data_IF_242684743111
#
_entry.id   IF_242684743111
#
_cell.length_a   1.000
_cell.length_b   1.000
_cell.length_c   1.000
_cell.angle_alpha   90.00
_cell.angle_beta   90.00
_cell.angle_gamma   90.00
#
_symmetry.space_group_name_H-M   'P 1'
#
loop_
_entity.id
_entity.type
_entity.pdbx_description
1 polymer ?
#
# COMPACT_ATOMS: atom_id res chain seq x y z
N UNK A 1 22.71 -27.89 12.43
CA UNK A 1 22.51 -26.79 11.39
C UNK A 1 20.88 -27.24 10.99
N UNK A 2 20.40 -28.08 10.98
CA UNK A 2 18.99 -28.68 11.08
C UNK A 2 17.46 -27.74 11.59
N UNK A 3 18.58 -27.68 12.92
CA UNK A 3 17.57 -27.18 13.95
C UNK A 3 17.46 -25.64 13.79
N UNK A 4 18.29 -24.99 13.20
CA UNK A 4 18.62 -23.50 13.06
C UNK A 4 17.63 -22.87 12.47
N UNK A 5 18.09 -23.45 11.26
CA UNK A 5 17.30 -23.05 10.07
C UNK A 5 15.89 -23.55 9.90
N UNK A 6 15.70 -24.65 10.53
CA UNK A 6 13.88 -24.66 10.84
C UNK A 6 13.64 -23.47 11.96
N UNK A 7 14.44 -23.08 12.45
CA UNK A 7 13.91 -21.98 13.57
C UNK A 7 13.81 -20.24 12.59
N UNK A 8 14.94 -20.41 12.08
CA UNK A 8 15.02 -19.07 10.80
C UNK A 8 13.68 -19.33 10.06
N UNK A 9 13.47 -20.57 9.42
CA UNK A 9 12.09 -20.21 8.42
C UNK A 9 11.14 -20.28 9.55
N UNK A 10 10.69 -20.44 10.37
CA UNK A 10 9.33 -19.84 11.27
C UNK A 10 9.60 -19.01 11.92
N UNK A 11 10.72 -17.86 11.81
CA UNK A 11 10.75 -16.61 12.06
C UNK A 11 10.66 -15.80 10.88
N UNK A 12 11.28 -16.22 9.54
CA UNK A 12 10.64 -15.26 8.48
C UNK A 12 9.03 -15.59 8.04
N UNK A 13 8.73 -17.05 8.04
CA UNK A 13 7.12 -16.94 8.01
C UNK A 13 6.42 -16.17 8.87
N UNK A 14 6.69 -16.54 10.10
CA UNK A 14 5.82 -14.79 11.02
C UNK A 14 6.10 -13.64 10.81
N UNK A 15 7.08 -13.44 10.47
CA UNK A 15 7.27 -11.75 10.34
C UNK A 15 6.56 -11.36 9.19
N UNK A 16 6.50 -12.51 7.60
CA UNK A 16 6.04 -12.35 6.58
C UNK A 16 4.61 -12.04 6.79
N UNK A 17 3.59 -12.89 7.64
CA UNK A 17 2.54 -12.18 8.45
C UNK A 17 1.58 -11.48 8.96
N UNK A 18 2.55 -10.98 9.60
CA UNK A 18 2.61 -9.42 10.02
C UNK A 18 2.61 -8.18 9.46
N UNK A 19 3.12 -8.27 7.87
CA UNK A 19 3.01 -6.66 7.30
C UNK A 19 1.81 -6.58 7.07
N UNK A 20 1.34 -5.00 6.80
CA UNK A 20 -0.08 -5.06 6.23
C UNK A 20 -0.39 -5.05 5.07
N UNK A 21 -1.32 -6.22 4.40
CA UNK A 21 -1.60 -5.89 2.85
C UNK A 21 -2.17 -4.74 2.60
N UNK A 22 -1.98 -3.81 2.13
CA UNK A 22 -2.66 -2.58 2.00
C UNK A 22 -3.34 -3.42 0.30
N UNK A 23 -4.32 -3.02 0.22
CA UNK A 23 -4.69 -3.58 -1.37
C UNK A 23 -5.81 -2.31 -1.26
N UNK A 24 -5.99 -1.90 -3.12
CA UNK A 24 -6.83 -0.84 -3.19
C UNK A 24 -8.19 -1.66 -3.55
N UNK A 25 -8.93 -0.33 -3.23
CA UNK A 25 -10.81 -0.88 -3.13
C UNK A 25 -10.97 -0.22 -4.12
N UNK A 26 -11.50 -1.53 -5.02
CA UNK A 26 -12.64 -1.08 -6.51
C UNK A 26 -13.42 0.24 -6.31
N UNK A 27 -13.71 0.60 -4.61
CA UNK A 27 -14.80 1.50 -4.48
C UNK A 27 -14.55 3.04 -4.62
N UNK A 28 -13.13 3.14 -4.11
CA UNK A 28 -12.46 4.18 -3.66
C UNK A 28 -11.83 5.01 -5.29
N UNK A 29 -11.73 6.23 -5.20
CA UNK A 29 -10.95 6.80 -6.01
C UNK A 29 -9.40 6.27 -5.72
N UNK A 30 -8.89 7.13 -6.95
CA UNK A 30 -7.43 6.95 -6.97
C UNK A 30 -6.43 7.06 -6.22
N UNK A 31 -6.81 9.36 -5.73
CA UNK A 31 -6.12 9.31 -5.03
C UNK A 31 -6.29 9.33 -3.46
N UNK A 32 -7.87 8.85 -3.01
CA UNK A 32 -7.96 7.98 -1.74
C UNK A 32 -6.88 5.96 -1.76
N UNK A 33 -7.44 5.45 -2.55
CA UNK A 33 -6.23 4.18 -2.65
C UNK A 33 -5.09 4.45 -2.34
N UNK A 34 -4.55 5.53 -2.91
CA UNK A 34 -2.68 5.77 -2.96
C UNK A 34 -2.38 6.47 -1.42
N UNK A 35 -3.24 7.24 -0.72
CA UNK A 35 -3.24 7.36 0.45
C UNK A 35 -3.64 6.35 1.60
N UNK A 36 -4.52 5.67 1.50
CA UNK A 36 -4.61 4.48 2.45
C UNK A 36 -3.55 3.12 2.31
N UNK A 37 -3.04 3.76 0.74
CA UNK A 37 -1.42 2.64 1.13
C UNK A 37 -0.72 3.33 2.48
N UNK A 38 -0.79 4.71 2.71
CA UNK A 38 0.29 4.72 3.68
C UNK A 38 2.05 5.35 3.17
N UNK A 39 2.43 4.70 1.88
CA UNK A 39 3.60 4.38 1.71
C UNK A 39 3.90 5.76 0.08
N UNK A 40 2.77 6.11 -0.05
CA UNK A 40 2.86 6.95 -1.57
C UNK A 40 2.58 8.68 -1.22
N UNK A 41 2.80 8.79 -0.39
CA UNK A 41 2.73 10.33 0.17
C UNK A 41 3.30 11.51 -0.78
N UNK A 42 4.60 11.13 -1.34
CA UNK A 42 4.76 11.97 -2.63
C UNK A 42 4.28 11.81 -3.58
N UNK A 43 3.45 10.64 -4.34
CA UNK A 43 2.39 10.45 -4.78
C UNK A 43 1.41 11.92 -4.54
N UNK A 44 0.35 11.50 -3.56
CA UNK A 44 -0.46 12.45 -3.26
C UNK A 44 0.04 13.62 -3.55
N UNK A 45 0.75 14.18 -2.80
CA UNK A 45 1.62 15.58 -2.59
C UNK A 45 1.76 16.07 -4.27
N UNK A 46 2.22 15.01 -5.00
CA UNK A 46 2.71 15.60 -6.82
C UNK A 46 1.06 16.01 -6.98
N UNK A 47 -0.16 15.13 -6.46
CA UNK A 47 -1.71 15.26 -7.36
C UNK A 47 -2.27 16.43 -6.67
N UNK A 48 -1.91 17.26 -5.16
CA UNK A 48 -2.22 18.17 -4.73
C UNK A 48 -1.49 19.41 -5.40
N UNK A 49 -0.51 19.35 -5.07
CA UNK A 49 0.86 20.36 -6.17
C UNK A 49 0.35 20.60 -8.01
N UNK A 50 -0.31 18.99 -8.99
CA UNK A 50 -0.79 19.48 -9.90
C UNK A 50 -2.29 20.00 -10.17
N UNK A 51 -3.22 20.11 -9.10
CA UNK A 51 -4.35 20.59 -9.25
C UNK A 51 -5.37 19.40 -9.35
N UNK A 52 -4.87 17.73 -9.46
CA UNK A 52 -5.28 16.71 -10.49
C UNK A 52 -6.32 15.97 -9.18
N UNK A 53 -6.19 16.26 -7.91
CA UNK A 53 -7.45 15.14 -6.78
C UNK A 53 -8.73 15.48 -7.26
N UNK A 54 -8.82 16.38 -7.70
CA UNK A 54 -10.44 16.17 -8.22
C UNK A 54 -10.95 15.80 -8.99
N UNK A 55 -9.77 15.70 -10.26
CA UNK A 55 -9.94 14.71 -11.82
C UNK A 55 -10.08 13.58 -11.29
N UNK A 56 -9.34 12.97 -10.18
CA UNK A 56 -8.39 11.69 -10.08
C UNK A 56 -9.80 11.39 -9.47
N UNK A 57 -10.73 11.80 -8.60
CA UNK A 57 -11.75 11.37 -7.51
C UNK A 57 -13.29 11.00 -8.56
N UNK A 58 -13.09 12.09 -10.15
CA UNK A 58 -14.02 11.56 -10.58
C UNK A 58 -14.28 10.36 -11.50
N UNK A 59 -15.51 9.52 -12.02
CA UNK A 59 -16.15 8.34 -12.32
C UNK A 59 -15.00 8.75 -13.53
N UNK A 60 -13.67 7.91 -13.84
CA UNK A 60 -12.65 8.01 -14.77
C UNK A 60 -13.32 7.46 -15.69
N UNK A 61 -12.41 7.40 -17.38
CA UNK A 61 -12.93 7.42 -18.63
C UNK A 61 -13.77 5.94 -18.04
#
# INVERSE_FOLDING_TARGET
>A
MQRRNVLIALIMTACLMTMPITMADSNDDIPTNAANTGVHDSLVSALAHADLVTTLQGQGP
#
